data_IF_391550049008
#
_entry.id   IF_391550049008
#
_cell.length_a   1.000
_cell.length_b   1.000
_cell.length_c   1.000
_cell.angle_alpha   90.00
_cell.angle_beta   90.00
_cell.angle_gamma   90.00
#
_symmetry.space_group_name_H-M   'P 1'
#
loop_
_entity.id
_entity.type
_entity.pdbx_description
1 polymer ?
#
# COMPACT_ATOMS: atom_id res chain seq x y z
N UNK A 1 12.16 -58.12 -22.85
CA UNK A 1 11.60 -56.86 -24.11
C UNK A 1 11.20 -55.68 -23.41
N UNK A 2 11.99 -54.77 -23.07
CA UNK A 2 11.54 -53.39 -21.98
C UNK A 2 10.51 -52.51 -22.92
N UNK A 3 9.43 -52.20 -22.40
CA UNK A 3 8.64 -51.11 -22.46
C UNK A 3 9.04 -49.92 -21.58
N UNK A 4 9.59 -49.27 -22.48
CA UNK A 4 9.84 -47.49 -21.60
C UNK A 4 8.44 -46.88 -21.47
N UNK A 5 7.65 -46.37 -20.90
CA UNK A 5 6.66 -45.92 -21.24
C UNK A 5 7.03 -44.28 -20.47
N UNK A 6 7.30 -43.38 -21.45
CA UNK A 6 7.47 -42.30 -21.44
C UNK A 6 6.49 -41.24 -21.20
N UNK A 7 6.48 -41.30 -19.65
CA UNK A 7 5.38 -40.05 -19.20
C UNK A 7 5.76 -38.73 -19.44
N UNK A 8 5.12 -37.93 -20.18
CA UNK A 8 5.57 -36.56 -20.32
C UNK A 8 4.72 -35.66 -19.01
N UNK A 9 5.93 -35.45 -18.16
CA UNK A 9 5.39 -34.33 -17.14
C UNK A 9 5.21 -33.42 -17.64
N UNK A 10 4.03 -32.42 -18.27
CA UNK A 10 3.55 -31.51 -18.23
C UNK A 10 3.49 -30.60 -17.03
N UNK A 11 4.64 -30.11 -16.76
CA UNK A 11 4.92 -28.94 -15.59
C UNK A 11 4.17 -27.32 -15.79
N UNK A 12 2.95 -27.68 -15.37
CA UNK A 12 1.90 -26.50 -15.05
C UNK A 12 2.68 -25.66 -14.60
N UNK A 13 3.75 -24.67 -15.01
CA UNK A 13 4.04 -23.48 -14.14
C UNK A 13 2.34 -22.82 -13.54
N UNK A 14 2.06 -23.13 -12.41
CA UNK A 14 0.68 -22.29 -12.50
C UNK A 14 1.68 -21.18 -11.94
N UNK A 15 1.66 -20.01 -12.52
CA UNK A 15 1.72 -18.67 -11.94
C UNK A 15 1.09 -18.25 -11.17
N UNK A 16 1.83 -18.73 -10.13
CA UNK A 16 1.23 -17.83 -8.37
C UNK A 16 1.10 -16.80 -9.17
N UNK A 17 0.28 -15.91 -9.85
CA UNK A 17 0.09 -14.68 -9.85
C UNK A 17 0.10 -14.40 -7.92
N UNK A 18 1.20 -13.24 -7.90
CA UNK A 18 0.90 -12.90 -6.25
C UNK A 18 -0.05 -12.14 -6.15
N UNK A 19 -1.13 -12.04 -4.89
CA UNK A 19 -2.32 -11.64 -5.17
C UNK A 19 -1.88 -10.34 -5.08
N UNK A 20 -1.90 -9.32 -5.48
CA UNK A 20 -1.32 -7.81 -5.78
C UNK A 20 -2.53 -6.73 -6.01
N UNK A 21 -2.42 -5.49 -5.52
CA UNK A 21 -3.44 -4.75 -5.77
C UNK A 21 -2.90 -3.55 -6.96
N UNK A 22 -3.38 -2.25 -7.81
CA UNK A 22 -3.14 -1.64 -8.45
C UNK A 22 -3.11 -0.34 -7.83
N UNK A 23 -2.13 -0.10 -7.13
CA UNK A 23 -1.38 1.42 -6.81
C UNK A 23 -2.49 2.88 -7.64
N UNK A 24 -2.68 2.79 -8.83
CA UNK A 24 -3.55 3.72 -9.47
C UNK A 24 -4.76 4.04 -9.17
N UNK A 25 -5.55 3.06 -8.47
CA UNK A 25 -6.90 2.59 -7.79
C UNK A 25 -7.33 3.26 -6.89
N UNK A 26 -6.18 3.49 -6.39
CA UNK A 26 -5.87 4.77 -4.74
C UNK A 26 -6.59 5.75 -5.01
N UNK A 27 -7.30 6.57 -4.11
CA UNK A 27 -7.50 7.86 -3.89
C UNK A 27 -7.45 8.25 -2.53
N UNK A 28 -7.02 9.40 -2.09
CA UNK A 28 -6.96 9.96 -0.91
C UNK A 28 -7.56 11.29 -1.00
N UNK A 29 -8.90 11.45 -0.80
CA UNK A 29 -9.39 12.52 -1.10
C UNK A 29 -9.30 12.86 -3.39
N UNK A 30 -9.28 13.96 -3.38
CA UNK A 30 -8.62 14.36 -4.92
C UNK A 30 -7.33 14.07 -5.73
N UNK A 31 -6.48 12.96 -4.88
CA UNK A 31 -5.55 12.61 -5.01
C UNK A 31 -4.87 11.33 -5.17
N UNK A 32 -4.45 11.07 -6.11
CA UNK A 32 -3.63 9.31 -6.26
C UNK A 32 -2.73 9.20 -5.38
N UNK A 33 -2.21 7.70 -5.68
CA UNK A 33 -1.37 7.11 -4.76
C UNK A 33 0.04 8.06 -4.86
N UNK A 34 0.37 8.62 -6.04
CA UNK A 34 1.42 9.42 -6.22
C UNK A 34 0.88 10.68 -6.56
N UNK A 35 1.35 11.86 -6.44
CA UNK A 35 1.27 13.42 -6.15
C UNK A 35 2.53 14.40 -6.46
N UNK A 36 2.26 15.31 -7.11
CA UNK A 36 3.41 16.57 -7.12
C UNK A 36 2.73 17.30 -5.83
N UNK A 37 3.79 17.71 -5.28
CA UNK A 37 3.55 18.32 -3.42
C UNK A 37 2.14 19.83 -3.87
N UNK A 38 2.77 20.36 -4.77
CA UNK A 38 1.25 21.45 -5.45
C UNK A 38 0.20 20.80 -5.40
N UNK A 39 -0.34 19.61 -5.99
CA UNK A 39 -1.74 19.08 -5.86
C UNK A 39 -2.16 18.83 -4.39
N UNK A 40 -1.10 17.92 -3.94
CA UNK A 40 -1.28 18.12 -2.36
C UNK A 40 -1.13 18.91 -0.97
N UNK A 41 -0.85 20.35 -1.39
CA UNK A 41 -0.76 21.22 -1.13
C UNK A 41 -2.62 21.69 -1.36
N UNK A 42 -3.06 22.13 -2.76
CA UNK A 42 -4.27 22.11 -3.01
C UNK A 42 -5.10 21.55 -2.09
N UNK A 43 -5.18 20.18 -1.93
CA UNK A 43 -6.15 19.37 -1.10
C UNK A 43 -5.86 19.59 0.04
N UNK A 44 -4.98 19.74 0.81
CA UNK A 44 -4.55 19.59 2.25
C UNK A 44 -4.25 20.80 2.73
N UNK A 45 -3.76 21.93 1.99
CA UNK A 45 -2.94 22.78 2.70
C UNK A 45 -1.66 22.74 2.76
N UNK A 46 -0.69 23.89 3.59
CA UNK A 46 0.69 23.92 3.54
C UNK A 46 1.13 22.88 4.89
N UNK A 47 1.60 22.03 4.70
CA UNK A 47 2.27 20.95 5.44
C UNK A 47 2.77 21.29 7.28
N UNK A 48 2.46 21.13 8.14
CA UNK A 48 2.67 21.49 9.70
C UNK A 48 3.88 21.52 9.67
N UNK A 49 4.87 20.33 9.00
CA UNK A 49 6.40 19.90 8.74
C UNK A 49 6.92 19.23 7.98
N UNK A 50 7.62 19.99 7.72
CA UNK A 50 8.56 19.48 6.85
C UNK A 50 9.52 18.69 6.86
N UNK A 51 10.39 17.70 6.71
CA UNK A 51 11.57 17.05 7.48
C UNK A 51 12.07 15.79 6.30
N UNK A 52 13.55 15.72 6.66
CA UNK A 52 13.92 14.53 5.81
C UNK A 52 13.58 13.18 6.54
N UNK A 53 13.29 12.16 5.69
CA UNK A 53 12.82 10.52 6.60
C UNK A 53 14.15 9.47 6.57
N UNK A 54 14.06 9.57 8.13
CA UNK A 54 15.09 9.00 8.13
C UNK A 54 15.43 7.38 8.17
N UNK A 55 15.22 6.95 6.51
CA UNK A 55 14.81 5.22 6.95
C UNK A 55 16.49 5.06 6.23
N UNK A 56 16.62 3.69 6.97
CA UNK A 56 18.04 2.81 6.86
C UNK A 56 18.01 2.59 5.41
N UNK A 57 17.11 2.12 4.55
CA UNK A 57 17.02 1.41 3.42
C UNK A 57 15.31 1.78 3.00
N UNK A 58 15.31 1.07 1.68
CA UNK A 58 14.12 1.13 0.65
C UNK A 58 14.07 2.42 -0.48
N UNK A 59 13.10 2.09 -1.19
CA UNK A 59 12.86 3.25 -2.29
C UNK A 59 12.78 4.51 -2.14
N UNK A 60 12.85 5.07 -0.57
CA UNK A 60 12.47 5.85 -0.39
C UNK A 60 13.90 6.65 1.02
N UNK A 61 14.88 5.51 0.98
CA UNK A 61 15.91 6.36 1.28
C UNK A 61 16.76 6.86 0.96
N UNK A 62 17.11 7.72 1.33
CA UNK A 62 17.80 9.10 0.65
C UNK A 62 19.22 8.71 0.78
N UNK A 63 19.96 7.64 1.59
CA UNK A 63 21.42 7.11 1.46
C UNK A 63 21.45 6.08 0.36
N UNK A 64 20.24 4.99 0.51
CA UNK A 64 20.48 3.57 -0.36
C UNK A 64 20.15 4.28 -1.72
N UNK A 65 19.13 5.29 -2.19
CA UNK A 65 18.79 5.82 -3.66
C UNK A 65 19.78 7.33 -4.07
N UNK A 66 20.83 7.31 -2.94
CA UNK A 66 21.90 8.60 -3.48
C UNK A 66 20.75 10.21 -4.12
N UNK A 67 19.64 10.21 -3.55
CA UNK A 67 19.06 10.94 -3.18
C UNK A 67 17.98 11.96 -2.38
N UNK A 68 17.86 13.17 -2.06
CA UNK A 68 16.82 13.85 -0.92
C UNK A 68 15.55 13.52 -0.85
N UNK A 69 14.77 12.77 -0.29
CA UNK A 69 13.47 12.91 -0.02
C UNK A 69 13.55 13.34 1.11
N UNK A 70 11.70 13.81 1.34
CA UNK A 70 10.85 14.78 2.13
C UNK A 70 9.79 14.19 2.47
N UNK A 71 9.64 14.43 4.14
CA UNK A 71 8.23 14.08 4.02
C UNK A 71 7.64 15.11 5.07
N UNK A 72 6.09 15.14 4.22
CA UNK A 72 5.28 16.90 4.06
C UNK A 72 4.00 15.93 5.48
N UNK A 73 4.06 16.33 6.49
CA UNK A 73 3.12 15.87 7.93
C UNK A 73 2.13 16.87 7.97
N UNK A 74 1.22 16.07 7.83
CA UNK A 74 0.14 16.59 8.22
C UNK A 74 -0.75 16.21 9.39
N UNK A 75 -0.05 15.45 10.19
CA UNK A 75 -0.45 15.09 11.43
C UNK A 75 -1.26 13.23 11.17
N UNK A 76 -2.18 13.50 10.59
CA UNK A 76 -2.81 12.15 10.12
C UNK A 76 -2.51 11.21 8.71
N UNK A 77 -2.07 12.20 8.15
CA UNK A 77 -1.55 11.87 6.80
C UNK A 77 0.31 12.17 6.55
N UNK A 78 0.83 11.66 6.14
CA UNK A 78 1.82 11.78 5.70
C UNK A 78 2.36 11.53 4.39
N UNK A 79 2.47 12.10 3.41
CA UNK A 79 3.50 12.09 2.56
C UNK A 79 5.02 12.32 1.82
N UNK A 80 5.38 11.45 1.23
CA UNK A 80 7.52 11.00 1.02
C UNK A 80 7.55 11.12 -0.06
N UNK A 81 8.86 11.91 -0.90
CA UNK A 81 9.05 12.10 -1.91
C UNK A 81 9.68 12.93 -2.26
N UNK A 82 10.17 13.54 -3.32
CA UNK A 82 10.83 14.78 -3.72
C UNK A 82 10.19 15.32 -4.92
N UNK A 83 10.45 16.24 -5.53
CA UNK A 83 10.13 16.78 -6.76
C UNK A 83 10.34 16.04 -7.97
N UNK A 84 10.79 15.21 -8.00
CA UNK A 84 11.60 14.85 -9.47
C UNK A 84 10.55 13.59 -9.20
N UNK A 85 10.36 12.97 -8.51
CA UNK A 85 10.21 11.60 -8.61
C UNK A 85 8.52 11.11 -7.82
N UNK A 86 7.78 12.52 -7.28
CA UNK A 86 6.92 13.10 -6.62
C UNK A 86 6.92 12.29 -5.56
N UNK A 87 5.38 12.76 -4.74
CA UNK A 87 5.21 12.53 -3.36
C UNK A 87 4.14 11.04 -3.34
N UNK A 88 4.22 10.28 -2.77
CA UNK A 88 3.11 9.10 -2.27
C UNK A 88 2.75 8.92 -0.58
N UNK A 89 1.80 8.37 -0.23
CA UNK A 89 1.30 8.23 1.05
C UNK A 89 2.46 7.34 1.68
N UNK A 90 2.87 7.95 2.73
CA UNK A 90 4.19 7.06 3.59
C UNK A 90 3.64 6.53 4.61
N UNK A 91 2.00 7.79 5.36
CA UNK A 91 1.23 7.01 6.19
C UNK A 91 -0.06 7.38 6.68
N UNK A 92 -1.21 6.91 6.65
CA UNK A 92 -2.66 7.94 6.45
C UNK A 92 -3.31 6.49 8.01
N UNK A 93 -3.74 7.80 8.72
CA UNK A 93 -4.07 7.14 10.39
C UNK A 93 -5.62 7.71 10.24
N UNK A 94 -6.18 6.39 9.91
CA UNK A 94 -7.98 6.74 9.89
C UNK A 94 -8.60 7.37 11.02
N UNK A 95 -9.15 8.56 10.92
CA UNK A 95 -9.82 9.28 12.56
C UNK A 95 -11.54 9.16 11.58
N UNK A 96 -12.21 10.24 12.51
CA UNK A 96 -13.15 10.21 12.30
C UNK A 96 -13.58 11.25 10.89
N UNK A 97 -14.24 10.95 10.08
CA UNK A 97 -14.28 11.91 8.95
C UNK A 97 -13.14 11.67 7.59
N UNK A 98 -12.28 10.85 7.56
CA UNK A 98 -11.09 10.58 7.06
C UNK A 98 -11.46 9.14 6.14
N UNK A 99 -11.05 9.11 5.07
CA UNK A 99 -11.46 8.06 3.91
C UNK A 99 -10.27 7.80 3.23
N UNK A 100 -10.39 7.08 2.58
CA UNK A 100 -9.55 7.01 0.48
C UNK A 100 -10.68 6.20 0.02
N UNK A 101 -10.29 5.92 -1.47
CA UNK A 101 -11.02 5.27 -2.19
C UNK A 101 -10.37 4.10 -2.78
N UNK A 102 -10.73 3.14 -2.89
CA UNK A 102 -9.87 1.90 -4.27
C UNK A 102 -11.32 1.69 -5.12
N UNK A 103 -10.29 1.78 -6.39
CA UNK A 103 -11.47 1.81 -7.68
C UNK A 103 -13.01 2.48 -7.24
N UNK A 104 -13.32 3.44 -6.94
CA UNK A 104 -14.32 4.26 -6.30
C UNK A 104 -15.12 3.84 -5.25
N UNK A 105 -14.66 2.59 -4.36
CA UNK A 105 -15.34 2.55 -3.09
C UNK A 105 -15.07 2.92 -1.96
N UNK A 106 -15.53 3.48 -0.95
CA UNK A 106 -15.02 4.30 -0.24
C UNK A 106 -14.65 3.30 1.09
N UNK A 107 -13.32 3.14 1.61
CA UNK A 107 -12.95 2.96 2.54
C UNK A 107 -12.47 4.11 3.66
N UNK A 108 -13.02 3.80 5.02
CA UNK A 108 -12.71 4.76 6.52
C UNK A 108 -12.82 3.44 7.44
N UNK A 109 -12.64 4.34 8.83
CA UNK A 109 -12.69 3.66 9.68
C UNK A 109 -13.88 2.55 10.60
N UNK A 110 -14.98 2.41 9.88
CA UNK A 110 -15.64 1.79 9.78
C UNK A 110 -16.05 0.37 9.24
N UNK A 111 -15.03 0.50 8.09
CA UNK A 111 -14.89 -0.51 7.29
C UNK A 111 -14.36 -1.85 7.85
N UNK A 112 -14.58 -2.87 8.33
CA UNK A 112 -14.32 -4.34 9.06
C UNK A 112 -13.64 -5.36 8.18
N UNK A 113 -13.06 -5.98 8.34
CA UNK A 113 -12.58 -7.39 7.43
C UNK A 113 -13.80 -7.58 6.33
N UNK A 114 -14.96 -7.77 6.39
CA UNK A 114 -15.99 -8.34 5.64
C UNK A 114 -15.98 -7.29 3.82
N UNK A 115 -15.60 -5.86 4.82
CA UNK A 115 -15.47 -4.76 3.70
C UNK A 115 -14.72 -5.49 3.08
N UNK A 116 -13.19 -5.40 3.59
CA UNK A 116 -12.01 -5.90 2.98
C UNK A 116 -11.85 -6.67 1.83
N UNK A 117 -12.71 -7.86 2.13
CA UNK A 117 -12.87 -9.22 1.71
C UNK A 117 -13.55 -8.84 -0.02
N UNK A 118 -14.93 -7.75 0.65
CA UNK A 118 -15.31 -7.58 -0.63
C UNK A 118 -14.44 -6.90 -1.81
N UNK A 119 -13.74 -5.65 -1.08
CA UNK A 119 -13.37 -4.64 -1.95
C UNK A 119 -11.90 -5.23 -2.40
N UNK A 120 -11.39 -5.74 -2.10
CA UNK A 120 -9.96 -6.55 -2.29
C UNK A 120 -9.83 -7.83 -2.51
N UNK A 121 -10.79 -8.80 -2.25
CA UNK A 121 -10.96 -10.19 -2.35
C UNK A 121 -10.80 -11.30 -1.13
N UNK A 122 -11.05 -12.93 -1.29
CA UNK A 122 -10.83 -13.68 0.22
C UNK A 122 -9.44 -14.02 -0.04
N UNK A 123 -9.24 -13.70 -1.43
CA UNK A 123 -7.41 -14.44 -1.49
C UNK A 123 -7.35 -13.14 -0.63
N UNK A 124 -7.06 -11.85 -0.27
CA UNK A 124 -6.07 -11.00 -0.08
C UNK A 124 -6.31 -10.78 1.14
N UNK A 125 -7.53 -10.83 1.54
CA UNK A 125 -7.65 -10.66 3.13
C UNK A 125 -8.53 -11.87 4.21
N UNK A 126 -8.80 -13.05 3.37
CA UNK A 126 -8.98 -14.11 4.00
C UNK A 126 -8.13 -14.20 4.99
N UNK A 127 -7.05 -14.58 4.92
CA UNK A 127 -5.97 -14.97 5.69
C UNK A 127 -6.05 -14.18 7.63
N UNK A 128 -6.56 -12.86 7.32
CA UNK A 128 -7.08 -12.63 8.80
C UNK A 128 -7.81 -12.76 9.65
N UNK A 129 -8.55 -13.79 9.14
CA UNK A 129 -9.57 -14.57 10.20
C UNK A 129 -9.00 -15.61 10.88
N UNK A 130 -7.77 -15.92 10.59
CA UNK A 130 -6.61 -17.30 10.46
C UNK A 130 -5.54 -17.21 11.54
N UNK A 131 -5.39 -15.48 10.97
CA UNK A 131 -4.31 -14.87 12.15
C UNK A 131 -4.75 -13.95 13.42
N UNK A 132 -3.73 -13.99 14.21
CA UNK A 132 -3.64 -13.28 15.22
C UNK A 132 -3.28 -11.78 14.78
N UNK A 133 -2.81 -11.47 13.75
CA UNK A 133 -2.19 -10.13 13.37
C UNK A 133 -3.22 -8.91 12.85
N UNK A 134 -2.66 -7.75 13.61
CA UNK A 134 -3.84 -6.96 13.12
C UNK A 134 -3.31 -6.14 11.94
N UNK A 135 -2.45 -6.50 11.29
CA UNK A 135 -1.40 -5.86 9.76
C UNK A 135 -1.42 -6.96 9.11
N UNK A 136 -1.62 -6.36 7.60
CA UNK A 136 -0.96 -7.38 6.26
C UNK A 136 -0.59 -6.26 5.39
N UNK A 137 0.77 -7.13 5.33
CA UNK A 137 1.35 -6.31 3.40
C UNK A 137 0.57 -6.49 2.24
N UNK A 138 0.56 -6.46 1.71
CA UNK A 138 -0.18 -6.34 0.32
C UNK A 138 0.87 -5.68 -0.82
N UNK A 139 1.60 -6.48 -1.79
CA UNK A 139 2.18 -5.78 -2.59
C UNK A 139 1.11 -4.84 -4.00
N UNK A 140 2.07 -3.81 -4.56
CA UNK A 140 1.22 -3.33 -6.02
C UNK A 140 1.66 -4.57 -6.79
N UNK A 141 0.89 -4.40 -7.88
CA UNK A 141 0.93 -5.05 -9.10
C UNK A 141 2.32 -4.48 -9.69
N UNK A 142 2.87 -5.81 -10.35
CA UNK A 142 4.29 -5.03 -11.01
C UNK A 142 5.67 -4.39 -10.14
N UNK A 143 5.38 -4.63 -9.26
CA UNK A 143 6.50 -4.02 -8.32
C UNK A 143 6.52 -4.40 -6.83
N UNK A 144 7.71 -4.51 -6.11
CA UNK A 144 8.25 -5.11 -5.19
C UNK A 144 7.55 -4.60 -3.93
N UNK A 145 7.18 -3.36 -3.95
CA UNK A 145 6.60 -2.30 -2.65
C UNK A 145 5.65 -2.49 -2.59
N UNK A 146 4.55 -1.80 -1.84
CA UNK A 146 2.98 -2.58 -1.45
C UNK A 146 2.53 -1.15 -0.35
N UNK A 147 1.40 -1.75 0.27
CA UNK A 147 0.82 -1.19 1.29
C UNK A 147 0.16 -1.76 2.68
N UNK A 148 0.68 -1.81 3.71
CA UNK A 148 0.20 -2.42 5.07
C UNK A 148 -0.83 -1.60 5.52
N UNK A 149 -2.35 -2.85 5.72
CA UNK A 149 -3.60 -2.31 6.03
C UNK A 149 -3.15 -2.95 7.07
N UNK A 150 -3.67 -2.25 8.43
CA UNK A 150 -3.81 -2.38 10.13
C UNK A 150 -5.31 -2.55 10.00
N UNK A 151 -5.68 -3.34 10.83
CA UNK A 151 -7.34 -3.32 11.64
C UNK A 151 -6.98 -2.82 13.46
N UNK A 152 -8.22 -2.73 13.46
CA UNK A 152 -7.96 -2.66 15.21
C UNK A 152 -9.66 -2.88 15.54
N UNK A 153 -9.67 -3.96 16.37
CA UNK A 153 -10.95 -4.59 16.85
C UNK A 153 -11.60 -4.78 15.58
N UNK A 154 -11.24 -5.56 14.82
CA UNK A 154 -11.36 -5.94 13.68
C UNK A 154 -11.79 -4.83 12.16
N UNK A 155 -11.57 -3.23 12.21
CA UNK A 155 -11.77 -2.32 11.38
C UNK A 155 -10.65 -2.01 11.35
N UNK A 156 -10.48 -1.43 10.11
CA UNK A 156 -9.63 -0.24 9.58
C UNK A 156 -8.87 0.66 10.08
N UNK A 157 -7.66 0.85 10.92
CA UNK A 157 -7.08 1.87 11.49
C UNK A 157 -6.02 2.47 10.77
N UNK A 158 -5.18 2.35 9.69
CA UNK A 158 -4.53 2.77 9.14
C UNK A 158 -3.83 2.33 8.04
N UNK A 159 -3.43 2.81 7.14
CA UNK A 159 -2.29 2.43 6.12
C UNK A 159 -0.93 2.90 6.42
N UNK A 160 -0.03 2.18 5.86
CA UNK A 160 1.56 2.83 5.57
C UNK A 160 2.17 1.96 4.53
N UNK A 161 2.63 2.74 4.01
CA UNK A 161 3.84 2.16 2.33
C UNK A 161 4.65 1.33 2.93
N UNK A 162 5.11 0.10 2.06
CA UNK A 162 6.31 -0.35 2.71
C UNK A 162 6.99 -0.75 0.78
N UNK A 163 8.47 -0.96 1.40
CA UNK A 163 8.90 -0.93 0.12
C UNK A 163 10.41 -2.01 0.57
N UNK A 164 10.88 -2.94 -0.26
CA UNK A 164 11.88 -3.96 0.33
C UNK A 164 13.10 -3.28 0.67
N UNK A 165 13.99 -3.59 1.61
CA UNK A 165 15.26 -3.77 1.36
C UNK A 165 15.90 -5.24 1.06
#
# INVERSE_FOLDING_TARGET
MWRYTLILIFLTTFSVHGQTIEAEKFKFGDLGFRSSKEEIVKVFGEPKRISEPNYECGFLSSSEQGKTFYLLDYKKIQFVGNEKDGYVIDRFNLTYGMSFTYNGVKLDMDSDLDKLIEVFGMQLFGSFHDSSTDSKLIRFQDSDDGIIFYLKDGRLSKLSYWSPC
#
